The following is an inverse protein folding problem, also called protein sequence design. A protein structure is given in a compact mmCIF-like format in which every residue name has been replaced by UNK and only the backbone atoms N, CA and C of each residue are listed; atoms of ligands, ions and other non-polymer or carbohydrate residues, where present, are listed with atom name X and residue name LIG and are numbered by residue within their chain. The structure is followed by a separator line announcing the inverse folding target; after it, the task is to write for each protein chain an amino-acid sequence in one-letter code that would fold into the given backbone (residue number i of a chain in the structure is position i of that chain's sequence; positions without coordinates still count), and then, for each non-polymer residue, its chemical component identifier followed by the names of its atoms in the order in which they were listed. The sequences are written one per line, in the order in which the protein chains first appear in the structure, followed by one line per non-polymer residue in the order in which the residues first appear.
data_IF_506503350724
#
_entry.id   IF_506503350724
#
_cell.length_a   1.000
_cell.length_b   1.000
_cell.length_c   1.000
_cell.angle_alpha   90.00
_cell.angle_beta   90.00
_cell.angle_gamma   90.00
#
_symmetry.space_group_name_H-M   'P 1'
#
loop_
_entity.id
_entity.type
_entity.pdbx_description
1 polymer ?
#
# COMPACT_ATOMS: atom_id res chain seq x y z
N UNK A 1 5.53 20.33 -19.36
CA UNK A 1 5.41 18.78 -19.96
C UNK A 1 6.19 18.03 -20.88
N UNK A 2 7.75 18.16 -20.18
CA UNK A 2 8.72 17.45 -20.39
C UNK A 2 8.98 16.20 -19.44
N UNK A 3 8.82 16.34 -18.01
CA UNK A 3 8.82 16.04 -16.89
C UNK A 3 7.58 15.21 -17.26
N UNK A 4 6.48 15.30 -17.72
CA UNK A 4 5.45 14.36 -17.71
C UNK A 4 5.49 12.90 -18.39
N UNK A 5 5.95 13.31 -19.62
CA UNK A 5 6.22 12.47 -20.79
C UNK A 5 7.90 11.30 -20.10
N UNK A 6 8.90 12.34 -19.44
CA UNK A 6 10.41 11.74 -19.31
C UNK A 6 9.49 10.23 -17.96
N UNK A 7 9.02 11.06 -16.96
CA UNK A 7 8.23 10.32 -16.17
C UNK A 7 7.05 9.35 -16.21
N UNK A 8 6.35 8.86 -17.55
CA UNK A 8 5.09 8.52 -17.76
C UNK A 8 4.79 6.99 -16.86
N UNK A 9 6.00 6.28 -16.53
CA UNK A 9 5.12 5.15 -16.13
C UNK A 9 5.42 5.28 -14.83
N UNK A 10 6.40 5.71 -14.00
CA UNK A 10 6.84 6.55 -12.60
C UNK A 10 5.27 7.27 -12.08
N UNK A 11 4.90 7.91 -12.68
CA UNK A 11 3.53 8.51 -12.29
C UNK A 11 2.39 7.51 -13.12
N UNK A 12 2.21 7.04 -13.30
CA UNK A 12 1.11 5.91 -13.53
C UNK A 12 1.31 4.65 -12.51
N UNK A 13 2.49 4.46 -12.05
CA UNK A 13 2.47 3.21 -11.08
C UNK A 13 2.12 3.83 -9.88
N UNK A 14 3.09 5.31 -9.46
CA UNK A 14 2.16 6.51 -8.05
C UNK A 14 1.08 6.30 -7.90
N UNK A 15 0.26 6.68 -9.32
CA UNK A 15 -1.33 6.87 -9.23
C UNK A 15 -1.91 5.91 -8.80
N UNK A 16 -1.29 4.71 -9.45
CA UNK A 16 -2.49 3.06 -8.66
C UNK A 16 -1.90 3.04 -7.60
N UNK A 17 -0.64 3.20 -6.95
CA UNK A 17 -0.45 3.13 -5.27
C UNK A 17 -1.48 3.67 -4.70
N UNK A 18 -1.30 5.23 -5.12
CA UNK A 18 -2.46 6.27 -4.70
C UNK A 18 -3.72 6.07 -4.66
N UNK A 19 -4.17 5.51 -5.39
CA UNK A 19 -5.67 5.41 -5.56
C UNK A 19 -6.08 3.62 -4.66
N UNK A 20 -5.05 3.00 -4.82
CA UNK A 20 -5.30 1.29 -3.89
C UNK A 20 -4.98 1.94 -2.71
N UNK A 21 -4.11 2.57 -2.36
CA UNK A 21 -4.04 2.47 -0.67
C UNK A 21 -4.35 3.89 -0.38
N UNK A 22 -5.04 4.84 -0.82
CA UNK A 22 -5.83 5.47 -0.12
C UNK A 22 -7.72 5.26 0.21
N UNK A 23 -7.96 4.38 -1.12
CA UNK A 23 -9.06 3.42 -0.98
C UNK A 23 -9.21 2.84 0.36
N UNK A 24 -8.37 1.84 0.10
CA UNK A 24 -8.44 0.92 0.88
C UNK A 24 -7.88 1.30 2.28
N UNK A 25 -7.71 2.59 2.90
CA UNK A 25 -7.73 3.28 4.24
C UNK A 25 -8.96 3.72 4.37
N UNK A 26 -9.53 4.77 3.14
CA UNK A 26 -10.97 5.46 3.45
C UNK A 26 -11.82 4.46 3.85
N UNK A 27 -11.94 3.26 3.02
CA UNK A 27 -12.54 2.07 3.57
C UNK A 27 -12.64 1.83 5.02
N UNK A 28 -11.99 1.92 5.90
CA UNK A 28 -10.73 1.20 6.87
C UNK A 28 -11.92 2.33 7.81
N UNK A 29 -11.60 3.54 7.55
CA UNK A 29 -12.22 4.75 8.47
C UNK A 29 -13.42 4.53 8.44
N UNK A 30 -14.16 4.63 7.50
CA UNK A 30 -15.52 4.48 7.03
C UNK A 30 -16.39 3.63 7.78
N UNK A 31 -15.69 2.28 7.21
CA UNK A 31 -16.63 1.03 7.83
C UNK A 31 -15.43 0.39 8.65
N UNK A 32 -15.12 1.14 9.87
CA UNK A 32 -14.22 0.76 10.92
C UNK A 32 -14.17 -0.81 11.68
N UNK A 33 -16.00 -1.12 11.86
CA UNK A 33 -16.72 -2.03 12.52
C UNK A 33 -16.82 -2.80 12.14
N UNK A 34 -17.35 -2.99 10.83
CA UNK A 34 -16.86 -3.84 10.02
C UNK A 34 -15.27 -4.88 9.26
N UNK A 35 -14.88 -3.90 9.34
CA UNK A 35 -13.79 -4.11 8.85
C UNK A 35 -12.89 -5.00 10.46
N UNK A 36 -12.99 -4.26 11.47
CA UNK A 36 -12.51 -5.23 12.86
C UNK A 36 -13.27 -6.12 13.00
N UNK A 37 -14.49 -6.74 12.59
CA UNK A 37 -14.98 -7.53 12.78
C UNK A 37 -14.57 -8.72 12.00
N UNK A 38 -14.08 -8.39 10.48
CA UNK A 38 -13.51 -9.37 9.61
C UNK A 38 -12.06 -9.63 10.02
N UNK A 39 -11.22 -8.65 10.58
CA UNK A 39 -10.15 -9.37 10.48
C UNK A 39 -9.99 -9.86 11.84
N UNK A 40 -10.99 -9.84 12.91
CA UNK A 40 -11.42 -10.83 13.71
C UNK A 40 -11.55 -12.36 13.44
N UNK A 41 -12.63 -12.35 12.87
CA UNK A 41 -12.94 -13.73 12.14
C UNK A 41 -12.04 -14.32 11.74
N UNK A 42 -11.11 -13.73 10.48
CA UNK A 42 -10.38 -14.12 9.67
C UNK A 42 -8.46 -14.63 10.75
N UNK A 43 -8.83 -13.98 11.63
CA UNK A 43 -7.63 -14.18 12.36
C UNK A 43 -7.76 -15.00 13.47
N UNK A 44 -9.06 -15.25 14.01
CA UNK A 44 -9.51 -16.05 15.39
C UNK A 44 -8.90 -17.26 15.35
N UNK A 45 -8.17 -18.35 14.80
CA UNK A 45 -7.46 -19.27 15.00
C UNK A 45 -6.26 -18.75 14.90
N UNK A 46 -5.49 -17.85 14.72
CA UNK A 46 -4.46 -17.43 14.81
C UNK A 46 -3.54 -16.94 16.61
N UNK A 47 -2.09 -17.07 16.45
CA UNK A 47 -1.83 -16.44 17.56
C UNK A 47 -1.90 -14.52 17.82
N UNK A 48 -2.37 -14.00 16.51
CA UNK A 48 -2.27 -12.56 16.55
C UNK A 48 -4.06 -12.42 16.66
N UNK A 49 -5.21 -12.91 16.80
CA UNK A 49 -6.70 -12.80 17.26
C UNK A 49 -6.29 -12.17 18.15
N UNK A 50 -5.53 -11.72 19.35
CA UNK A 50 -6.09 -10.93 20.92
C UNK A 50 -5.35 -9.30 19.72
N UNK A 51 -4.66 -9.01 18.81
CA UNK A 51 -3.81 -8.06 18.59
C UNK A 51 -4.12 -7.57 17.24
N UNK A 52 -5.65 -7.79 16.66
CA UNK A 52 -6.66 -7.41 15.49
C UNK A 52 -7.17 -5.72 15.29
N UNK A 53 -7.40 -4.92 16.55
CA UNK A 53 -7.27 -3.74 16.49
C UNK A 53 -5.77 -3.36 16.44
N UNK A 54 -4.94 -3.73 16.85
CA UNK A 54 -3.78 -2.91 16.88
C UNK A 54 -3.38 -3.05 15.32
N UNK A 55 -3.53 -4.42 14.52
CA UNK A 55 -2.94 -4.46 13.32
C UNK A 55 -3.80 -4.10 12.41
N UNK A 56 -5.00 -3.75 12.63
CA UNK A 56 -6.17 -2.78 11.73
C UNK A 56 -5.67 -1.56 11.78
N UNK A 57 -5.59 -0.60 13.27
CA UNK A 57 -5.05 0.33 13.28
C UNK A 57 -3.39 1.31 12.45
N UNK A 58 -2.45 -0.30 12.89
CA UNK A 58 -1.16 -0.36 12.09
C UNK A 58 -1.10 -0.25 10.36
N UNK A 59 -1.95 -0.72 10.01
CA UNK A 59 -1.93 -1.07 8.45
C UNK A 59 -2.70 0.03 8.23
N UNK A 60 -3.95 0.86 8.47
CA UNK A 60 -4.90 1.79 8.23
C UNK A 60 -3.38 2.90 8.04
N UNK A 61 -2.65 3.34 9.17
CA UNK A 61 -1.45 4.44 9.14
C UNK A 61 -0.55 3.94 7.85
N UNK A 62 0.09 3.11 7.63
CA UNK A 62 0.65 2.94 6.60
C UNK A 62 0.33 2.83 5.20
N UNK A 63 -0.93 2.27 5.08
CA UNK A 63 -1.60 2.89 4.18
C UNK A 63 -1.70 3.90 3.72
N UNK A 64 -2.31 4.68 4.71
CA UNK A 64 -2.68 6.34 4.37
C UNK A 64 -1.28 6.92 3.94
N UNK A 65 -0.18 6.92 4.92
CA UNK A 65 1.24 7.26 4.49
C UNK A 65 1.57 6.98 3.16
N UNK A 66 1.74 5.61 2.45
CA UNK A 66 1.85 4.81 1.21
C UNK A 66 1.21 5.92 0.16
N UNK A 67 -0.12 6.17 0.17
CA UNK A 67 -1.06 6.85 -0.50
C UNK A 67 -0.40 8.41 -0.54
N UNK A 68 -0.39 9.20 0.66
CA UNK A 68 -0.22 10.36 1.06
C UNK A 68 1.06 10.25 0.10
N UNK A 69 1.89 9.73 0.24
CA UNK A 69 3.62 10.09 -0.29
C UNK A 69 3.45 9.69 -1.66
N UNK A 70 2.66 8.80 -2.33
CA UNK A 70 2.44 8.89 -4.03
C UNK A 70 2.13 9.34 -4.54
N UNK A 71 0.91 10.44 -3.83
CA UNK A 71 0.34 11.67 -4.52
C UNK A 71 0.98 12.72 -4.64
N UNK A 72 2.04 12.73 -3.04
CA UNK A 72 3.00 14.15 -3.33
C UNK A 72 4.09 13.64 -4.06
N UNK A 73 4.35 12.00 -4.23
CA UNK A 73 5.36 11.91 -5.43
C UNK A 73 5.32 12.30 -6.54
N UNK A 74 3.82 11.92 -7.15
CA UNK A 74 3.25 12.21 -8.75
C UNK A 74 3.11 13.91 -9.21
N UNK A 75 2.76 14.44 -7.75
CA UNK A 75 3.19 16.10 -7.82
C UNK A 75 4.89 16.61 -8.02
N UNK A 76 5.71 15.81 -7.06
CA UNK A 76 7.07 16.62 -7.40
C UNK A 76 7.46 15.88 -8.47
N UNK A 77 7.53 14.78 -9.25
CA UNK A 77 7.94 14.28 -10.42
C UNK A 77 7.44 15.43 -11.53
N UNK A 78 6.04 16.06 -11.54
CA UNK A 78 5.47 16.52 -12.41
C UNK A 78 6.33 18.24 -12.63
N UNK A 79 6.29 18.36 -11.23
CA UNK A 79 7.09 20.09 -11.38
C UNK A 79 8.28 20.14 -11.03
N UNK A 80 9.04 19.15 -10.75
CA UNK A 80 10.43 19.33 -9.70
C UNK A 80 11.25 17.93 -10.58
N UNK A 81 10.82 17.30 -11.23
CA UNK A 81 11.78 15.83 -11.55
C UNK A 81 12.14 15.21 -11.03
N UNK A 82 11.56 15.47 -9.74
CA UNK A 82 12.21 14.67 -8.00
C UNK A 82 11.79 13.34 -7.88
N UNK A 83 12.33 12.25 -7.62
CA UNK A 83 11.74 11.09 -7.30
C UNK A 83 12.02 10.61 -6.17
N UNK A 84 12.41 11.42 -5.18
CA UNK A 84 12.83 10.97 -3.81
C UNK A 84 11.39 10.75 -2.85
N UNK A 85 10.49 11.43 -3.23
CA UNK A 85 9.12 11.35 -2.88
C UNK A 85 8.20 10.23 -2.97
N UNK A 86 8.21 10.13 -4.51
CA UNK A 86 7.40 9.04 -5.10
C UNK A 86 8.49 7.59 -4.81
N UNK A 87 9.18 7.77 -4.60
CA UNK A 87 10.09 6.28 -3.91
C UNK A 87 9.54 6.27 -2.37
N UNK A 88 9.53 7.23 -2.02
CA UNK A 88 9.59 6.85 -0.25
C UNK A 88 8.26 6.13 -0.37
N UNK A 89 6.96 6.50 -0.97
CA UNK A 89 5.16 6.50 -1.33
C UNK A 89 5.89 4.92 -2.04
N UNK A 90 6.26 4.51 -3.15
CA UNK A 90 6.48 2.87 -3.41
C UNK A 90 7.27 2.29 -2.70
N UNK A 91 7.79 2.66 -1.65
CA UNK A 91 8.83 1.66 -0.12
C UNK A 91 7.58 1.66 0.43
N UNK A 92 7.06 2.76 1.36
CA UNK A 92 5.70 2.35 2.20
C UNK A 92 4.85 1.78 1.80
N UNK A 93 4.26 1.69 0.34
CA UNK A 93 3.26 0.60 -0.19
C UNK A 93 4.22 -1.21 -0.37
N UNK A 94 5.55 -1.19 -0.52
CA UNK A 94 5.75 -2.10 -0.64
C UNK A 94 5.82 -2.55 1.00
N UNK A 95 6.04 -1.87 1.94
CA UNK A 95 5.94 -2.26 3.77
C UNK A 95 4.79 -2.36 3.90
N UNK A 96 3.48 -1.89 3.65
CA UNK A 96 1.94 -2.06 4.03
C UNK A 96 1.79 -3.17 2.88
N UNK A 97 1.80 -3.72 1.99
CA UNK A 97 1.94 -5.20 1.41
C UNK A 97 2.65 -6.23 2.16
N UNK A 98 4.19 -6.08 2.56
CA UNK A 98 4.22 -7.25 3.38
C UNK A 98 3.65 -7.31 4.84
N UNK A 99 2.79 -6.61 5.32
CA UNK A 99 2.41 -6.78 6.34
C UNK A 99 1.18 -7.36 6.29
N UNK A 100 0.48 -6.64 4.92
CA UNK A 100 -0.82 -7.64 4.68
C UNK A 100 -0.29 -9.13 4.73
N UNK A 101 0.97 -9.62 3.51
CA UNK A 101 0.80 -10.77 2.82
C UNK A 101 1.43 -11.69 4.47
N UNK A 102 2.02 -11.00 5.22
CA UNK A 102 2.77 -11.62 6.82
C UNK A 102 1.46 -12.18 7.02
N UNK A 103 0.14 -11.62 7.25
CA UNK A 103 -1.28 -11.52 7.98
C UNK A 103 -1.84 -12.68 7.13
N UNK A 104 -1.39 -12.72 5.86
CA UNK A 104 -2.46 -13.52 4.98
C UNK A 104 -1.71 -14.94 5.25
N UNK A 105 -0.05 -15.47 5.03
CA UNK A 105 0.44 -16.04 6.04
C UNK A 105 0.18 -16.79 7.15
N UNK A 106 0.59 -16.57 7.95
CA UNK A 106 -0.23 -16.36 9.49
C UNK A 106 -1.88 -17.16 9.40
N UNK A 107 -2.65 -16.48 8.29
CA UNK A 107 -3.79 -16.82 8.60
C UNK A 107 -4.22 -17.84 7.67
N UNK A 108 -3.26 -18.81 7.02
CA UNK A 108 -3.07 -19.66 6.11
C UNK A 108 -4.44 -19.34 4.83
N UNK A 109 -4.37 -18.05 4.44
CA UNK A 109 -5.00 -17.58 3.44
C UNK A 109 -4.15 -17.50 2.32
N UNK A 110 -4.02 -17.95 1.47
CA UNK A 110 -3.11 -19.02 0.24
C UNK A 110 -3.79 -17.95 -1.07
N UNK A 111 -4.70 -17.43 -0.96
CA UNK A 111 -5.21 -16.76 -2.22
C UNK A 111 -5.67 -15.39 -2.20
N UNK A 112 -5.73 -15.26 -0.63
CA UNK A 112 -5.30 -13.76 -0.31
C UNK A 112 -3.70 -12.97 -0.46
N UNK A 113 -3.04 -14.28 -0.11
CA UNK A 113 -1.13 -14.27 -0.38
C UNK A 113 -1.12 -13.84 -1.70
N UNK A 114 -1.67 -14.48 -2.36
CA UNK A 114 -1.65 -14.28 -3.90
C UNK A 114 -1.57 -13.06 -4.38
N UNK A 115 -3.28 -12.80 -4.30
CA UNK A 115 -3.73 -11.09 -4.39
C UNK A 115 -2.73 -10.10 -3.97
N UNK A 116 -2.25 -10.33 -3.13
CA UNK A 116 -1.21 -9.32 -2.04
C UNK A 116 0.63 -9.28 -3.13
N UNK A 117 0.49 -10.48 -4.17
CA UNK A 117 2.02 -10.38 -4.19
C UNK A 117 1.76 -10.18 -5.80
N UNK A 118 0.81 -9.96 -6.41
CA UNK A 118 0.37 -8.96 -7.75
C UNK A 118 0.28 -7.75 -8.07
N UNK A 119 -0.14 -7.00 -6.46
CA UNK A 119 0.62 -5.60 -5.96
C UNK A 119 1.71 -5.60 -5.73
N UNK A 120 2.18 -6.23 -4.75
CA UNK A 120 3.11 -6.49 -4.59
C UNK A 120 4.83 -6.37 -5.67
N UNK A 121 4.46 -6.76 -6.85
CA UNK A 121 5.16 -6.70 -8.48
C UNK A 121 4.65 -5.22 -8.60
N UNK A 122 3.88 -4.80 -8.95
CA UNK A 122 3.81 -3.27 -9.16
C UNK A 122 4.60 -2.29 -8.08
N UNK A 123 4.30 -2.22 -6.94
CA UNK A 123 4.77 -1.48 -6.33
C UNK A 123 6.46 -1.78 -6.17
N UNK A 124 6.73 -3.14 -6.16
CA UNK A 124 8.23 -3.16 -5.66
C UNK A 124 8.94 -2.90 -7.66
N UNK A 125 8.36 -2.97 -8.51
CA UNK A 125 8.91 -2.50 -10.02
C UNK A 125 8.64 -0.88 -10.18
N UNK A 126 7.84 -0.16 -9.58
CA UNK A 126 7.75 1.31 -9.24
C UNK A 126 8.99 1.55 -8.64
N UNK A 127 9.24 0.97 -6.57
CA UNK A 127 10.74 1.21 -6.30
C UNK A 127 11.95 1.12 -7.24
N UNK A 128 11.90 0.13 -7.95
CA UNK A 128 13.18 -0.13 -9.43
C UNK A 128 13.46 1.44 -9.95
N UNK A 129 11.86 1.85 -10.68
CA UNK A 129 12.02 2.65 -11.59
C UNK A 129 12.45 4.25 -10.83
N UNK A 130 11.83 4.35 -9.93
CA UNK A 130 12.50 5.27 -8.82
C UNK A 130 13.64 5.49 -8.44
N UNK A 131 14.29 4.97 -8.48
CA UNK A 131 15.89 4.91 -8.04
C UNK A 131 16.52 4.46 -9.08
N UNK A 132 16.67 4.34 -10.60
CA UNK A 132 17.46 4.86 -11.56
C UNK A 132 17.93 5.75 -11.67
#
# INVERSE_FOLDING_TARGET
MNNITSNITEILILLFLLITFLQSGFDKLRNWTGNLNFVKAHFSKTPLRNWVRVLLLTILVVEFLAGILSGIGVFELIVNNNPSVGLLGAVTSCLALLMLLFGQRVAKDYAGALTITCYFIVAIFGVFLLNL
#
